data_IF_474278026131
#
_entry.id   IF_474278026131
#
_cell.length_a   1.000
_cell.length_b   1.000
_cell.length_c   1.000
_cell.angle_alpha   90.00
_cell.angle_beta   90.00
_cell.angle_gamma   90.00
#
_symmetry.space_group_name_H-M   'P 1'
#
loop_
_entity.id
_entity.type
_entity.pdbx_description
1 polymer ?
#
# COMPACT_ATOMS: atom_id res chain seq x y z
N UNK A 1 19.01 -5.26 -0.37
CA UNK A 1 18.58 -5.31 -2.20
C UNK A 1 18.79 -3.17 -2.48
N UNK A 2 18.67 -2.89 -2.86
CA UNK A 2 18.91 -1.30 -3.54
C UNK A 2 17.29 -1.27 -4.08
N UNK A 3 17.48 0.42 -3.51
CA UNK A 3 15.93 1.15 -4.51
C UNK A 3 16.45 2.14 -4.90
N UNK A 4 16.24 2.47 -6.15
CA UNK A 4 16.90 3.43 -7.02
C UNK A 4 15.40 4.35 -7.47
N UNK A 5 15.56 5.67 -6.94
CA UNK A 5 14.31 6.74 -7.61
C UNK A 5 14.79 7.01 -9.10
N UNK A 6 14.14 6.33 -9.77
CA UNK A 6 14.31 6.59 -11.43
C UNK A 6 14.32 7.89 -12.07
N UNK A 7 13.68 8.85 -11.17
CA UNK A 7 13.47 9.96 -11.69
C UNK A 7 15.01 10.71 -11.06
N UNK A 8 15.13 10.26 -10.49
CA UNK A 8 16.53 11.00 -9.77
C UNK A 8 17.41 10.40 -10.61
N UNK A 9 17.88 9.31 -11.29
CA UNK A 9 18.79 8.68 -12.38
C UNK A 9 18.55 9.37 -13.87
N UNK A 10 16.97 9.81 -14.16
CA UNK A 10 16.99 10.34 -15.39
C UNK A 10 17.19 12.28 -15.26
N UNK A 11 16.96 12.83 -14.28
CA UNK A 11 17.41 13.97 -14.01
C UNK A 11 19.22 14.44 -14.08
N UNK A 12 19.57 13.93 -13.17
CA UNK A 12 20.45 14.05 -12.87
C UNK A 12 22.18 13.41 -12.96
N UNK A 13 21.70 12.67 -14.11
CA UNK A 13 22.91 11.74 -14.57
C UNK A 13 23.13 10.63 -13.65
N UNK A 14 22.61 10.48 -12.52
CA UNK A 14 23.01 9.45 -11.17
C UNK A 14 23.63 8.24 -11.84
N UNK A 15 24.82 7.55 -11.87
CA UNK A 15 25.03 6.17 -11.94
C UNK A 15 24.40 5.10 -11.76
N UNK A 16 24.09 3.86 -12.40
CA UNK A 16 23.24 3.18 -11.63
C UNK A 16 24.46 2.36 -11.17
N UNK A 17 24.17 1.73 -9.93
CA UNK A 17 24.91 0.95 -8.52
C UNK A 17 26.16 0.11 -9.71
N UNK A 18 27.31 -0.37 -9.40
CA UNK A 18 27.85 -1.54 -10.02
C UNK A 18 28.04 -2.71 -9.05
N UNK A 19 26.71 -2.92 -9.24
CA UNK A 19 26.42 -4.14 -8.63
C UNK A 19 25.20 -5.29 -9.24
N UNK A 20 26.06 -6.66 -8.86
CA UNK A 20 25.28 -7.88 -10.14
C UNK A 20 23.62 -7.87 -9.21
N UNK A 21 22.73 -7.98 -9.79
CA UNK A 21 21.70 -8.60 -9.77
C UNK A 21 20.58 -9.49 -10.83
N UNK A 22 20.12 -10.43 -9.90
CA UNK A 22 19.52 -11.47 -10.47
C UNK A 22 17.97 -11.12 -10.79
N UNK A 23 17.61 -9.96 -9.64
CA UNK A 23 16.50 -9.55 -10.48
C UNK A 23 16.30 -8.02 -10.42
N UNK A 24 15.53 -7.60 -11.25
CA UNK A 24 14.91 -5.83 -11.08
C UNK A 24 13.59 -5.89 -10.95
N UNK A 25 13.24 -5.27 -10.08
CA UNK A 25 11.69 -5.20 -10.07
C UNK A 25 11.82 -3.62 -10.26
N UNK A 26 11.09 -3.28 -11.96
CA UNK A 26 10.87 -1.93 -12.21
C UNK A 26 9.23 -1.58 -12.05
N UNK A 27 9.08 -0.84 -11.11
CA UNK A 27 7.62 -0.13 -10.66
C UNK A 27 6.99 1.02 -12.38
N UNK A 28 6.72 0.38 -12.80
CA UNK A 28 6.36 1.31 -14.22
C UNK A 28 5.39 2.22 -13.50
N UNK A 29 5.48 3.37 -13.76
CA UNK A 29 5.11 4.80 -13.65
C UNK A 29 5.17 5.39 -14.60
N UNK A 30 4.19 6.53 -14.69
CA UNK A 30 3.44 7.62 -15.35
C UNK A 30 4.72 8.25 -16.20
N UNK A 31 6.20 7.58 -15.94
CA UNK A 31 7.45 9.10 -17.03
C UNK A 31 8.49 7.89 -17.17
N UNK A 32 8.15 6.76 -17.41
CA UNK A 32 9.14 5.76 -17.67
C UNK A 32 9.41 6.52 -19.52
N UNK A 33 11.32 6.02 -19.15
CA UNK A 33 11.68 6.65 -20.65
C UNK A 33 11.71 5.31 -21.54
N UNK A 34 11.12 5.16 -22.91
CA UNK A 34 10.93 4.02 -23.68
C UNK A 34 12.32 2.90 -24.12
N UNK A 35 13.46 3.80 -23.73
CA UNK A 35 15.08 2.90 -23.70
C UNK A 35 14.59 2.36 -22.46
N UNK A 36 14.36 2.31 -21.03
CA UNK A 36 14.76 2.30 -19.91
C UNK A 36 15.04 0.78 -19.96
N UNK A 37 14.18 -0.02 -20.76
CA UNK A 37 14.35 -1.94 -20.13
C UNK A 37 15.44 -1.86 -21.11
N UNK A 38 16.02 -1.34 -22.05
CA UNK A 38 17.19 -1.51 -23.09
C UNK A 38 18.25 -0.87 -22.28
N UNK A 39 18.82 0.48 -21.74
CA UNK A 39 19.66 0.70 -20.42
C UNK A 39 19.97 -0.04 -19.52
N UNK A 40 18.98 -0.64 -18.85
CA UNK A 40 18.57 -1.66 -17.40
C UNK A 40 19.56 -3.22 -17.98
N UNK A 41 19.04 -3.82 -19.50
CA UNK A 41 19.74 -4.98 -19.83
C UNK A 41 21.39 -4.44 -20.10
N UNK A 42 21.21 -3.57 -21.05
CA UNK A 42 22.76 -3.23 -21.26
C UNK A 42 23.84 -3.56 -20.07
N UNK A 43 23.50 -2.52 -19.01
CA UNK A 43 24.06 -2.58 -17.99
C UNK A 43 24.19 -4.07 -16.81
N UNK A 44 22.82 -4.64 -16.63
CA UNK A 44 22.88 -5.72 -15.87
C UNK A 44 22.82 -6.73 -16.62
N UNK A 45 23.01 -7.77 -17.93
CA UNK A 45 22.72 -8.47 -18.95
C UNK A 45 22.10 -10.10 -18.55
N UNK A 46 22.47 -10.09 -17.11
CA UNK A 46 22.36 -11.20 -16.46
C UNK A 46 21.47 -11.33 -15.70
N UNK A 47 20.82 -10.26 -15.67
CA UNK A 47 19.69 -9.76 -14.73
C UNK A 47 18.13 -9.97 -15.22
N UNK A 48 17.44 -11.03 -14.26
CA UNK A 48 16.00 -10.76 -15.05
C UNK A 48 15.35 -9.61 -14.91
N UNK A 49 14.66 -8.95 -15.39
CA UNK A 49 13.64 -7.56 -15.60
C UNK A 49 11.75 -7.85 -15.21
N UNK A 50 11.58 -7.80 -14.16
CA UNK A 50 10.20 -8.05 -13.82
C UNK A 50 9.22 -6.44 -13.60
N UNK A 51 8.83 -6.24 -14.90
CA UNK A 51 7.78 -4.86 -14.87
C UNK A 51 6.31 -4.95 -13.74
N UNK A 52 6.50 -4.09 -12.33
CA UNK A 52 6.28 -4.11 -11.66
C UNK A 52 4.64 -3.07 -11.31
N UNK A 53 3.55 -4.04 -11.52
CA UNK A 53 2.42 -2.99 -11.82
C UNK A 53 1.63 -2.40 -10.16
N UNK A 54 2.42 -1.38 -9.15
CA UNK A 54 1.74 -1.53 -8.22
C UNK A 54 0.36 -0.46 -8.03
N UNK A 55 -0.02 0.72 -9.03
CA UNK A 55 -0.84 1.32 -8.94
C UNK A 55 -1.83 1.19 -10.62
N UNK A 56 -3.14 0.98 -10.33
CA UNK A 56 -3.75 0.97 -11.87
C UNK A 56 -3.91 2.23 -12.14
N UNK A 57 -4.48 2.65 -11.19
CA UNK A 57 -5.24 4.24 -11.48
C UNK A 57 -5.76 4.89 -10.04
N UNK A 58 -5.31 6.35 -10.48
CA UNK A 58 -6.04 6.85 -9.11
C UNK A 58 -7.42 8.33 -9.74
N UNK A 59 -8.68 8.07 -9.16
CA UNK A 59 -9.13 9.63 -10.03
C UNK A 59 -8.53 10.67 -9.54
N UNK A 60 -8.93 11.46 -10.34
CA UNK A 60 -8.73 12.55 -10.70
C UNK A 60 -7.07 12.98 -10.96
N UNK A 61 -6.06 12.36 -10.83
CA UNK A 61 -4.68 11.82 -11.44
C UNK A 61 -4.80 11.88 -13.23
N UNK A 62 -4.02 12.58 -13.88
CA UNK A 62 -3.87 11.80 -15.44
C UNK A 62 -3.36 10.90 -15.27
N UNK A 63 -4.46 9.42 -15.23
CA UNK A 63 -4.09 8.32 -14.91
C UNK A 63 -3.87 7.77 -16.73
N UNK A 64 -2.52 6.94 -17.19
CA UNK A 64 -2.19 6.82 -18.31
C UNK A 64 -3.71 5.77 -18.85
N UNK A 65 -4.19 5.01 -17.81
CA UNK A 65 -5.24 4.35 -17.80
C UNK A 65 -6.07 4.27 -18.74
N UNK A 66 -6.80 6.13 -18.48
CA UNK A 66 -7.92 6.59 -19.36
C UNK A 66 -7.35 7.47 -20.68
N UNK A 67 -5.91 7.54 -20.61
CA UNK A 67 -5.97 7.90 -21.92
C UNK A 67 -5.29 6.67 -22.17
N UNK A 68 -5.98 6.13 -23.87
CA UNK A 68 -6.00 5.11 -24.39
C UNK A 68 -4.50 4.87 -25.08
N UNK A 69 -4.12 6.14 -25.54
CA UNK A 69 -2.30 6.22 -26.51
C UNK A 69 -1.66 5.45 -24.59
N UNK A 70 -1.30 6.01 -23.74
CA UNK A 70 -0.44 5.60 -23.23
C UNK A 70 -0.60 3.97 -22.19
N UNK A 71 -2.09 3.83 -22.25
CA UNK A 71 -2.47 2.44 -22.19
C UNK A 71 -1.59 1.27 -22.95
N UNK A 72 -1.77 1.65 -23.97
CA UNK A 72 -1.08 0.81 -25.31
C UNK A 72 0.66 0.81 -25.24
N UNK A 73 1.40 2.41 -24.83
CA UNK A 73 2.70 2.24 -24.43
C UNK A 73 2.81 1.60 -23.37
N UNK A 74 1.81 1.80 -21.83
CA UNK A 74 2.22 0.42 -21.00
C UNK A 74 2.30 -0.79 -21.66
N UNK A 75 1.66 -1.47 -22.54
CA UNK A 75 1.59 -2.60 -22.43
C UNK A 75 2.81 -3.17 -23.64
N UNK A 76 3.29 -2.28 -24.11
CA UNK A 76 4.45 -2.57 -25.21
C UNK A 76 6.05 -2.27 -24.16
N UNK A 77 5.70 -1.60 -23.48
CA UNK A 77 7.11 -1.38 -22.53
C UNK A 77 6.60 -3.15 -21.73
N UNK A 78 5.58 -3.37 -21.10
CA UNK A 78 5.37 -4.55 -20.18
C UNK A 78 6.16 -5.73 -21.14
N UNK A 79 5.58 -5.79 -22.56
CA UNK A 79 6.17 -6.66 -23.46
C UNK A 79 7.59 -6.89 -23.42
N UNK A 80 8.52 -5.79 -23.01
CA UNK A 80 9.85 -6.08 -23.16
C UNK A 80 10.43 -6.15 -21.81
N UNK A 81 9.45 -6.81 -20.56
CA UNK A 81 9.74 -7.32 -19.41
C UNK A 81 10.03 -8.57 -19.42
N UNK A 82 10.81 -9.27 -18.41
CA UNK A 82 11.17 -11.21 -18.52
C UNK A 82 9.90 -11.78 -17.54
N UNK A 83 9.32 -10.69 -16.83
CA UNK A 83 8.18 -11.26 -16.13
C UNK A 83 6.83 -9.63 -16.10
N UNK A 84 5.39 -9.67 -15.51
CA UNK A 84 5.32 -8.86 -14.90
C UNK A 84 4.13 -9.44 -13.67
N UNK A 85 4.28 -8.53 -13.05
CA UNK A 85 4.15 -8.46 -11.89
C UNK A 85 3.17 -7.96 -10.99
N UNK A 86 2.36 -8.42 -10.30
CA UNK A 86 0.93 -7.21 -10.14
C UNK A 86 1.21 -7.34 -8.65
N UNK A 87 0.92 -5.99 -8.11
CA UNK A 87 1.07 -5.85 -6.51
C UNK A 87 -0.11 -6.53 -5.97
N UNK A 88 -1.43 -6.22 -6.22
CA UNK A 88 -2.92 -6.77 -6.40
C UNK A 88 -3.15 -8.26 -6.43
N UNK A 89 -3.87 -8.42 -5.44
CA UNK A 89 -4.40 -10.09 -5.86
C UNK A 89 -5.91 -9.62 -6.49
N UNK A 90 -6.67 -8.46 -7.12
CA UNK A 90 -7.86 -8.30 -7.64
C UNK A 90 -7.37 -8.88 -9.13
N UNK A 91 -7.49 -10.00 -10.17
CA UNK A 91 -6.91 -10.18 -11.38
C UNK A 91 -7.85 -9.78 -12.15
N UNK A 92 -8.51 -9.59 -11.52
CA UNK A 92 -10.22 -9.42 -12.85
C UNK A 92 -9.63 -8.19 -13.81
N UNK A 93 -9.56 -7.23 -12.88
CA UNK A 93 -9.07 -5.79 -13.66
C UNK A 93 -7.98 -6.04 -14.31
N UNK A 94 -6.62 -7.20 -14.47
CA UNK A 94 -6.00 -6.98 -15.22
C UNK A 94 -5.86 -8.26 -16.42
N UNK A 95 -6.79 -8.96 -16.88
CA UNK A 95 -7.19 -10.02 -17.88
C UNK A 95 -6.60 -9.50 -19.02
N UNK A 96 -7.28 -8.29 -19.44
CA UNK A 96 -6.97 -7.47 -20.73
C UNK A 96 -5.73 -7.32 -20.58
N UNK A 97 -5.08 -6.74 -20.10
CA UNK A 97 -3.62 -6.33 -19.67
C UNK A 97 -2.65 -7.84 -19.50
N UNK A 98 -3.19 -8.70 -19.25
CA UNK A 98 -2.58 -10.09 -19.50
C UNK A 98 -2.63 -10.38 -20.59
N UNK A 99 -3.49 -10.41 -21.47
CA UNK A 99 -4.07 -11.26 -22.87
C UNK A 99 -3.19 -10.27 -23.53
N UNK A 100 -3.17 -9.05 -23.31
CA UNK A 100 -2.37 -7.97 -24.67
C UNK A 100 -0.95 -8.11 -24.68
N UNK A 101 -0.53 -7.97 -23.18
CA UNK A 101 0.87 -8.58 -22.96
C UNK A 101 1.91 -9.74 -23.48
N UNK A 102 0.63 -10.52 -23.21
CA UNK A 102 0.91 -12.27 -24.01
C UNK A 102 1.52 -12.76 -23.08
N UNK A 103 1.18 -12.87 -21.81
CA UNK A 103 2.26 -13.97 -20.71
C UNK A 103 1.57 -13.56 -19.45
N UNK A 104 1.43 -15.00 -18.63
CA UNK A 104 0.78 -14.66 -17.60
C UNK A 104 1.38 -13.76 -16.37
N UNK A 105 0.14 -12.76 -15.84
CA UNK A 105 1.04 -12.23 -14.56
C UNK A 105 0.76 -13.08 -13.31
N UNK A 106 2.18 -12.85 -12.77
CA UNK A 106 1.97 -12.92 -11.07
C UNK A 106 1.74 -12.31 -9.69
N UNK A 107 1.26 -12.70 -8.94
CA UNK A 107 1.21 -11.74 -7.92
C UNK A 107 2.21 -11.59 -6.54
N UNK A 108 2.91 -10.63 -6.78
CA UNK A 108 4.15 -10.52 -5.42
C UNK A 108 3.46 -9.00 -4.72
N UNK A 109 2.89 -9.35 -3.41
CA UNK A 109 2.67 -8.51 -2.73
C UNK A 109 3.50 -7.50 -2.16
N UNK A 110 3.25 -6.43 -1.37
CA UNK A 110 4.63 -5.52 -0.81
C UNK A 110 4.90 -6.02 0.10
N UNK A 111 6.39 -6.07 0.71
CA UNK A 111 6.60 -6.73 1.80
C UNK A 111 6.89 -6.02 2.52
N UNK A 112 6.06 -6.45 3.98
CA UNK A 112 6.33 -5.75 5.22
C UNK A 112 7.13 -6.53 6.46
N UNK A 113 7.84 -6.12 6.89
CA UNK A 113 8.16 -6.88 8.71
C UNK A 113 7.45 -6.59 9.76
N UNK A 114 6.13 -7.50 9.34
CA UNK A 114 5.06 -7.75 10.26
C UNK A 114 5.67 -8.52 11.78
N UNK A 115 6.68 -8.74 12.28
CA UNK A 115 7.10 -9.43 13.32
C UNK A 115 7.96 -8.13 13.76
N UNK A 116 8.49 -7.36 13.31
CA UNK A 116 9.33 -5.91 13.90
C UNK A 116 8.30 -5.06 14.63
N UNK A 117 7.34 -4.62 13.22
CA UNK A 117 5.90 -3.90 13.70
C UNK A 117 5.32 -4.33 15.02
N UNK A 118 5.09 -5.65 15.19
CA UNK A 118 4.47 -6.24 16.32
C UNK A 118 5.43 -5.90 17.40
N UNK A 119 6.33 -6.79 17.50
CA UNK A 119 6.90 -6.68 18.73
C UNK A 119 7.75 -5.60 19.28
N UNK A 120 7.65 -4.18 18.33
CA UNK A 120 7.82 -3.24 18.72
C UNK A 120 7.27 -2.12 18.97
N UNK A 121 5.98 -2.16 18.21
CA UNK A 121 4.52 -1.47 18.35
C UNK A 121 3.75 -1.64 19.30
N UNK A 122 3.21 -2.88 18.77
CA UNK A 122 1.85 -3.69 19.21
C UNK A 122 1.92 -3.40 21.04
N UNK A 123 0.41 -2.86 20.62
CA UNK A 123 0.04 -2.61 22.28
C UNK A 123 -0.98 -3.30 22.96
N UNK A 124 -0.81 -4.19 23.99
CA UNK A 124 -2.11 -5.11 24.64
C UNK A 124 -3.11 -4.11 25.59
N UNK A 125 -2.73 -3.06 25.87
CA UNK A 125 -3.84 -1.95 26.14
C UNK A 125 -3.59 -0.61 25.27
N UNK A 126 -5.11 -0.08 25.07
CA UNK A 126 -5.38 0.73 24.01
C UNK A 126 -5.80 1.81 24.76
N UNK A 127 -5.90 3.21 24.47
CA UNK A 127 -6.44 4.10 24.93
C UNK A 127 -8.52 4.46 23.91
N UNK A 128 -9.08 4.85 24.80
CA UNK A 128 -10.11 4.54 23.94
C UNK A 128 -10.32 5.79 22.88
N UNK A 129 -9.62 5.58 21.55
CA UNK A 129 -9.49 6.73 20.96
C UNK A 129 -9.58 6.19 19.36
N UNK A 130 -9.45 6.77 18.16
CA UNK A 130 -9.89 6.46 17.09
C UNK A 130 -8.51 7.80 15.79
N UNK A 131 -7.66 6.97 15.47
CA UNK A 131 -6.61 7.91 14.52
C UNK A 131 -7.01 7.77 13.21
N UNK A 132 -7.17 9.09 12.71
CA UNK A 132 -7.83 9.65 11.71
C UNK A 132 -6.29 10.37 10.43
N UNK A 133 -6.25 9.32 9.69
CA UNK A 133 -4.95 9.82 8.79
C UNK A 133 -5.09 10.38 7.94
N UNK A 134 -5.35 11.83 7.67
CA UNK A 134 -5.51 11.99 6.27
C UNK A 134 -4.28 12.90 5.21
N UNK A 135 -3.46 12.54 4.23
CA UNK A 135 -2.82 13.17 3.66
C UNK A 135 -3.81 14.11 3.15
N UNK A 136 -2.76 15.41 2.67
CA UNK A 136 -3.88 16.41 2.13
C UNK A 136 -4.46 15.81 0.93
N UNK A 137 -3.77 15.28 -0.01
CA UNK A 137 -4.34 14.49 -0.98
C UNK A 137 -5.91 13.74 -1.17
N UNK A 138 -5.25 13.39 0.09
CA UNK A 138 -6.99 12.43 0.22
C UNK A 138 -8.17 12.94 0.94
N UNK A 139 -8.06 14.17 1.78
CA UNK A 139 -9.20 14.98 2.35
C UNK A 139 -9.92 15.98 1.24
N UNK A 140 -9.86 15.54 -0.11
CA UNK A 140 -10.36 16.20 -1.21
C UNK A 140 -11.05 15.62 -1.51
N UNK A 141 -11.21 13.96 -1.44
CA UNK A 141 -12.01 12.90 -2.00
C UNK A 141 -12.72 11.91 -0.62
N UNK A 142 -12.57 12.41 0.53
CA UNK A 142 -13.57 11.87 0.93
C UNK A 142 -14.13 12.33 2.06
N UNK A 143 -14.79 12.21 3.22
CA UNK A 143 -15.62 12.75 4.43
C UNK A 143 -14.96 11.79 5.21
N UNK A 144 -13.52 11.18 5.73
CA UNK A 144 -12.90 10.56 6.98
C UNK A 144 -12.69 11.56 7.95
N UNK A 145 -12.39 12.76 7.71
CA UNK A 145 -12.10 13.55 9.10
C UNK A 145 -13.51 13.96 9.73
N UNK A 146 -14.25 14.11 8.73
CA UNK A 146 -15.86 14.45 9.21
C UNK A 146 -16.19 13.53 10.16
N UNK A 147 -16.08 12.61 9.18
CA UNK A 147 -17.02 10.68 9.94
C UNK A 147 -16.12 10.97 10.89
N UNK A 148 -14.60 10.87 11.58
CA UNK A 148 -13.92 10.57 12.53
C UNK A 148 -14.16 10.96 13.20
N UNK A 149 -14.36 12.42 12.75
CA UNK A 149 -14.92 13.75 14.14
C UNK A 149 -15.93 13.29 14.70
N UNK A 150 -17.03 12.68 13.95
CA UNK A 150 -18.56 12.29 14.44
C UNK A 150 -18.23 11.39 15.19
N UNK A 151 -17.96 10.28 14.59
CA UNK A 151 -17.94 8.85 15.41
C UNK A 151 -16.57 9.09 17.18
N UNK A 152 -16.26 10.33 16.95
CA UNK A 152 -15.18 10.55 18.23
C UNK A 152 -16.38 11.15 19.15
N UNK A 153 -16.62 12.30 18.87
CA UNK A 153 -17.70 12.83 19.90
C UNK A 153 -18.64 11.89 20.12
N UNK A 154 -19.62 10.83 19.19
CA UNK A 154 -20.98 10.48 19.45
C UNK A 154 -20.76 9.31 20.58
N UNK A 155 -19.51 8.47 20.43
CA UNK A 155 -19.28 7.56 21.16
C UNK A 155 -17.89 7.66 22.37
N UNK A 156 -17.64 9.41 22.48
CA UNK A 156 -16.61 9.38 23.52
C UNK A 156 -15.32 8.95 23.28
N UNK A 157 -14.92 8.70 21.99
CA UNK A 157 -13.18 8.61 21.77
C UNK A 157 -12.55 9.61 21.47
N UNK A 158 -11.22 9.36 21.99
CA UNK A 158 -10.39 10.24 22.13
C UNK A 158 -9.96 10.12 20.42
N UNK A 159 -10.16 11.73 19.76
CA UNK A 159 -9.75 11.75 18.34
C UNK A 159 -8.56 12.25 18.28
N UNK A 160 -7.74 11.18 17.40
CA UNK A 160 -5.98 11.56 17.28
C UNK A 160 -6.19 11.63 15.67
N UNK A 161 -5.68 13.18 15.58
CA UNK A 161 -4.83 12.75 14.14
C UNK A 161 -3.40 12.91 13.45
N UNK A 162 -3.23 13.06 12.58
CA UNK A 162 -2.00 13.34 11.81
C UNK A 162 -1.42 14.82 12.28
N UNK A 163 -0.94 14.79 12.84
CA UNK A 163 0.17 16.81 12.95
C UNK A 163 0.58 16.55 11.59
N UNK A 164 -0.60 17.23 10.81
CA UNK A 164 0.49 17.10 9.02
C UNK A 164 1.70 18.93 9.16
N UNK A 165 1.10 19.66 10.25
CA UNK A 165 1.91 21.07 10.00
C UNK A 165 3.69 20.49 10.68
N UNK A 166 3.72 19.91 11.24
CA UNK A 166 4.78 18.80 12.01
C UNK A 166 5.41 18.04 10.92
N UNK A 167 4.79 17.28 10.43
CA UNK A 167 5.45 16.26 9.09
C UNK A 167 5.45 17.36 8.03
N UNK A 168 5.14 18.66 7.64
CA UNK A 168 5.21 19.50 6.80
C UNK A 168 6.85 19.93 6.96
N UNK A 169 6.96 20.25 7.77
CA UNK A 169 7.98 21.41 8.44
C UNK A 169 9.36 20.82 8.44
N UNK A 170 9.14 19.52 9.36
CA UNK A 170 10.36 18.08 9.70
C UNK A 170 11.05 17.48 8.47
N UNK A 171 10.11 17.38 7.36
CA UNK A 171 10.49 16.34 5.87
C UNK A 171 10.81 17.46 4.96
N UNK A 172 10.76 18.87 5.35
CA UNK A 172 11.74 19.47 4.23
C UNK A 172 12.92 19.90 4.32
N UNK A 173 13.20 20.01 5.73
CA UNK A 173 15.04 19.72 5.99
C UNK A 173 15.61 19.30 6.21
N UNK A 174 15.23 17.83 6.93
CA UNK A 174 15.59 16.34 7.01
C UNK A 174 14.63 15.04 7.34
N UNK A 175 14.75 14.44 5.84
CA UNK A 175 14.05 13.62 5.54
C UNK A 175 14.25 12.38 7.07
N UNK A 176 15.52 12.78 7.74
CA UNK A 176 16.57 11.72 8.55
C UNK A 176 15.47 11.98 10.05
N UNK A 177 15.17 13.37 10.37
CA UNK A 177 14.37 13.92 11.92
C UNK A 177 13.16 13.45 12.05
N UNK A 178 12.41 12.41 10.70
CA UNK A 178 11.25 12.27 10.76
C UNK A 178 11.33 10.76 11.84
N UNK A 179 10.76 10.98 13.16
CA UNK A 179 10.61 10.05 13.91
C UNK A 179 9.49 9.31 13.94
N UNK A 180 9.30 7.97 12.67
CA UNK A 180 8.42 7.38 12.41
C UNK A 180 8.37 6.87 13.73
N UNK A 181 8.99 6.58 14.82
CA UNK A 181 8.96 5.84 15.64
C UNK A 181 7.14 6.55 16.53
N UNK A 182 7.28 7.81 16.78
CA UNK A 182 6.44 8.62 17.28
C UNK A 182 5.12 8.93 16.83
N UNK A 183 5.25 8.50 15.83
CA UNK A 183 3.60 8.97 14.51
C UNK A 183 3.35 7.17 14.59
N UNK A 184 4.32 5.92 14.59
CA UNK A 184 3.19 5.00 14.81
C UNK A 184 3.10 4.35 16.21
N UNK A 185 3.70 5.21 17.38
CA UNK A 185 3.41 4.72 18.49
C UNK A 185 1.93 5.66 18.89
N UNK A 186 2.18 6.80 18.63
CA UNK A 186 0.60 7.43 18.88
C UNK A 186 -0.49 6.30 17.62
N UNK A 187 -0.37 5.91 16.75
CA UNK A 187 -1.41 5.26 15.81
C UNK A 187 -1.78 3.76 16.59
N UNK A 188 -0.96 3.07 17.11
CA UNK A 188 -0.80 2.08 17.88
C UNK A 188 -1.32 2.39 19.25
N UNK A 189 -1.62 3.49 19.68
CA UNK A 189 -2.45 3.34 21.12
C UNK A 189 -3.61 3.70 20.67
N UNK A 190 -4.08 3.90 19.68
CA UNK A 190 -5.28 3.83 19.22
C UNK A 190 -6.10 2.58 18.97
N UNK A 191 -7.29 2.14 19.17
CA UNK A 191 -8.69 1.16 19.06
C UNK A 191 -8.76 1.00 17.66
N UNK A 192 -9.40 2.30 17.08
CA UNK A 192 -9.07 2.28 15.05
C UNK A 192 -8.68 3.46 14.65
N UNK A 193 -8.52 3.00 13.48
CA UNK A 193 -8.31 4.11 12.43
C UNK A 193 -9.33 3.94 11.13
N UNK A 194 -9.63 4.80 11.19
CA UNK A 194 -10.68 5.20 9.98
C UNK A 194 -10.06 5.77 8.55
N UNK A 195 -10.16 5.07 7.76
CA UNK A 195 -10.00 5.57 6.31
C UNK A 195 -11.22 5.49 5.24
N UNK A 196 -12.28 6.38 4.99
CA UNK A 196 -12.47 6.34 3.75
C UNK A 196 -12.44 6.89 2.71
N UNK A 197 -10.85 6.31 2.76
CA UNK A 197 -10.78 6.67 0.94
C UNK A 197 -10.91 5.29 -0.02
N UNK A 198 -11.61 6.19 -1.41
CA UNK A 198 -13.06 5.43 -2.14
C UNK A 198 -11.69 4.62 -3.20
N UNK A 199 -10.46 5.06 -3.39
CA UNK A 199 -9.73 4.48 -4.03
C UNK A 199 -9.33 3.00 -3.94
N UNK A 200 -10.13 2.29 -4.85
CA UNK A 200 -9.87 0.89 -4.96
C UNK A 200 -8.61 0.03 -5.21
N UNK A 201 -8.20 0.78 -6.13
CA UNK A 201 -6.56 0.26 -6.80
C UNK A 201 -5.39 0.80 -5.99
N UNK A 202 -5.88 1.33 -5.12
CA UNK A 202 -4.17 1.52 -4.24
C UNK A 202 -3.81 -0.21 -3.20
N UNK A 203 -2.63 -0.22 -3.17
CA UNK A 203 -2.19 -1.32 -2.02
C UNK A 203 -2.74 -1.23 -1.01
N UNK A 204 -3.30 -0.29 -0.47
CA UNK A 204 -3.97 -0.32 0.98
C UNK A 204 -2.43 -1.03 2.11
N UNK A 205 -1.64 0.02 2.21
CA UNK A 205 -0.65 -0.23 3.16
C UNK A 205 -1.29 0.06 4.78
N UNK A 206 -1.87 1.31 4.81
CA UNK A 206 -1.88 1.66 5.89
C UNK A 206 -3.12 0.11 6.50
N UNK A 207 -3.98 -0.72 5.70
CA UNK A 207 -4.51 -1.49 6.13
C UNK A 207 -3.82 -2.56 6.94
N UNK A 208 -2.37 -2.66 6.27
CA UNK A 208 -1.56 -3.80 6.13
C UNK A 208 -1.09 -3.45 7.63
N UNK A 209 -0.42 -1.77 7.98
CA UNK A 209 -0.13 -1.74 9.10
C UNK A 209 -0.92 -1.63 10.45
N UNK A 210 -2.29 -1.22 9.96
CA UNK A 210 -3.29 -1.55 11.34
C UNK A 210 -3.47 -2.87 11.51
N UNK A 211 -2.62 -3.83 10.46
CA UNK A 211 -3.13 -5.48 10.82
C UNK A 211 -1.73 -5.76 11.81
N UNK A 212 -0.64 -5.46 11.56
CA UNK A 212 0.66 -5.36 12.17
C UNK A 212 0.94 -4.67 13.64
N UNK A 213 -0.03 -3.72 13.82
CA UNK A 213 0.03 -2.57 15.04
C UNK A 213 -1.30 -3.45 16.03
N UNK A 214 -2.18 -4.12 15.66
CA UNK A 214 -2.97 -4.19 15.92
C UNK A 214 -4.64 -3.39 16.08
N UNK A 215 -4.34 -2.75 15.48
CA UNK A 215 -5.34 -1.59 15.35
C UNK A 215 -6.40 -1.99 14.23
N UNK A 216 -7.89 -1.85 14.68
CA UNK A 216 -8.97 -2.03 13.64
C UNK A 216 -8.75 -0.96 12.61
N UNK A 217 -8.84 -1.28 11.34
CA UNK A 217 -8.96 -0.64 10.45
C UNK A 217 -10.47 -0.58 9.82
N UNK A 218 -11.15 0.59 10.03
CA UNK A 218 -12.68 0.94 9.71
C UNK A 218 -12.39 2.01 8.29
N UNK A 219 -13.45 1.62 7.33
CA UNK A 219 -13.43 2.28 5.93
C UNK A 219 -12.38 1.11 5.01
N UNK A 220 -12.57 1.99 3.51
CA UNK A 220 -11.46 1.94 2.65
C UNK A 220 -12.20 0.10 1.63
N UNK A 221 -11.90 0.30 0.51
CA UNK A 221 -12.22 -0.35 -0.98
C UNK A 221 -11.27 -0.96 -1.04
N UNK A 222 -9.85 -0.72 -0.91
CA UNK A 222 -8.51 -1.84 -2.04
C UNK A 222 -8.63 -3.35 -1.33
N UNK A 223 -7.89 -4.16 -1.79
CA UNK A 223 -7.81 -5.78 -1.85
C UNK A 223 -6.99 -5.51 -0.20
N UNK A 224 -6.25 -5.13 0.25
CA UNK A 224 -5.97 -5.20 1.65
C UNK A 224 -7.25 -4.52 2.87
N UNK A 225 -7.96 -3.86 2.56
CA UNK A 225 -8.98 -3.79 3.06
C UNK A 225 -9.78 -4.83 3.14
N UNK A 226 -10.66 -5.29 1.71
CA UNK A 226 -10.86 -6.66 1.99
C UNK A 226 -10.74 -8.00 2.10
N UNK A 227 -9.31 -8.23 2.16
CA UNK A 227 -8.27 -9.48 3.03
C UNK A 227 -8.17 -9.19 4.36
N UNK A 228 -8.34 -7.99 4.95
CA UNK A 228 -7.69 -8.09 5.98
C UNK A 228 -8.83 -7.60 7.21
N UNK A 229 -9.73 -6.65 6.67
CA UNK A 229 -10.65 -6.16 7.25
C UNK A 229 -11.99 -6.06 6.74
N UNK A 230 -12.65 -7.30 6.21
CA UNK A 230 -13.41 -7.82 5.28
C UNK A 230 -14.83 -6.93 6.11
N UNK A 231 -15.04 -6.88 7.38
CA UNK A 231 -16.45 -6.32 8.17
C UNK A 231 -16.71 -4.88 8.12
N UNK A 232 -15.35 -4.35 7.66
CA UNK A 232 -15.20 -2.92 7.40
C UNK A 232 -15.03 -2.01 6.66
N UNK A 233 -14.67 -3.16 5.07
CA UNK A 233 -14.15 -2.69 4.17
C UNK A 233 -15.64 -2.16 3.02
N UNK A 234 -16.03 -1.28 3.91
CA UNK A 234 -16.81 -0.55 2.82
C UNK A 234 -16.51 0.86 3.05
N UNK A 235 -17.66 2.29 2.61
CA UNK A 235 -17.07 3.62 2.20
C UNK A 235 -18.69 4.05 3.08
N UNK A 236 -19.77 2.81 3.57
CA UNK A 236 -21.62 2.96 3.91
C UNK A 236 -21.04 3.64 5.32
N UNK A 237 -21.11 5.00 5.82
CA UNK A 237 -21.63 5.14 6.91
C UNK A 237 -22.19 4.67 8.09
N UNK A 238 -23.24 4.44 7.84
CA UNK A 238 -24.24 3.53 8.56
C UNK A 238 -23.61 2.05 8.86
N UNK A 239 -23.37 1.74 8.27
CA UNK A 239 -22.57 0.09 8.30
C UNK A 239 -21.42 0.49 8.92
N UNK A 240 -20.37 0.78 8.71
CA UNK A 240 -19.71 1.16 9.57
C UNK A 240 -19.82 1.84 11.16
N UNK A 241 -20.64 3.07 10.98
CA UNK A 241 -20.78 2.97 12.84
C UNK A 241 -21.44 1.77 13.37
N UNK A 242 -22.66 1.14 12.78
CA UNK A 242 -22.58 -0.06 13.22
C UNK A 242 -21.62 -1.25 13.73
N UNK A 243 -20.77 -0.88 12.99
CA UNK A 243 -19.82 -1.92 13.37
C UNK A 243 -19.28 -1.39 14.51
N UNK A 244 -18.59 -0.19 14.12
CA UNK A 244 -17.87 0.48 15.52
C UNK A 244 -18.68 0.61 17.07
N UNK A 245 -19.91 0.40 16.85
CA UNK A 245 -20.84 -0.20 17.94
C UNK A 245 -20.47 -1.26 18.26
N UNK A 246 -20.74 -2.11 17.88
CA UNK A 246 -20.70 -3.35 17.90
C UNK A 246 -19.23 -3.86 18.80
N UNK A 247 -18.34 -3.47 18.15
CA UNK A 247 -16.64 -3.54 18.51
C UNK A 247 -16.55 -3.02 20.19
N UNK A 248 -16.47 -1.74 20.45
CA UNK A 248 -17.46 -0.96 21.17
C UNK A 248 -18.06 -1.77 22.26
N UNK A 249 -19.20 -2.61 21.75
CA UNK A 249 -19.85 -3.04 23.08
C UNK A 249 -19.14 -4.33 23.01
N UNK A 250 -18.69 -5.14 22.71
CA UNK A 250 -18.34 -6.61 22.23
C UNK A 250 -16.82 -6.69 22.19
N UNK A 251 -16.07 -6.39 23.20
CA UNK A 251 -14.29 -6.32 22.82
C UNK A 251 -13.89 -7.41 23.06
N UNK A 252 -14.40 -8.87 22.75
CA UNK A 252 -13.67 -10.19 22.45
C UNK A 252 -13.58 -10.11 21.05
N UNK A 253 -14.75 -9.10 20.20
CA UNK A 253 -14.84 -9.02 18.46
C UNK A 253 -13.70 -8.22 18.17
N UNK A 254 -13.57 -7.27 18.94
CA UNK A 254 -11.93 -6.64 18.41
C UNK A 254 -10.59 -7.45 18.62
N UNK A 255 -10.82 -8.15 19.38
CA UNK A 255 -9.74 -9.32 19.99
C UNK A 255 -9.58 -10.23 18.25
N UNK A 256 -10.91 -10.61 18.23
CA UNK A 256 -11.31 -11.55 16.89
C UNK A 256 -10.39 -10.83 15.75
N UNK A 257 -10.73 -9.67 15.52
CA UNK A 257 -10.88 -9.40 14.19
C UNK A 257 -9.38 -8.47 13.93
N UNK A 258 -8.40 -8.44 14.68
CA UNK A 258 -7.03 -8.18 15.13
C UNK A 258 -5.94 -9.49 14.97
N UNK A 259 -6.33 -10.49 15.88
CA UNK A 259 -5.81 -12.10 15.35
C UNK A 259 -5.70 -12.15 13.77
N UNK A 260 -7.39 -12.65 13.05
CA UNK A 260 -7.48 -12.19 11.95
C UNK A 260 -6.65 -12.10 11.03
N UNK A 261 -6.76 -10.49 11.28
CA UNK A 261 -5.75 -9.65 10.24
C UNK A 261 -4.24 -9.79 10.49
N UNK A 262 -4.04 -9.91 11.75
CA UNK A 262 -2.61 -10.23 11.98
C UNK A 262 -1.95 -11.53 11.06
N UNK A 263 -3.03 -12.61 11.32
CA UNK A 263 -2.41 -13.69 10.65
C UNK A 263 -2.39 -13.51 9.31
N UNK A 264 -3.65 -12.99 8.52
CA UNK A 264 -3.63 -13.09 7.68
C UNK A 264 -2.14 -11.88 7.12
N UNK A 265 -2.32 -10.35 7.40
CA UNK A 265 -0.64 -9.64 6.82
C UNK A 265 0.06 -10.88 6.99
N UNK A 266 0.06 -11.51 8.33
CA UNK A 266 1.66 -12.35 7.92
C UNK A 266 2.07 -13.38 6.67
N UNK A 267 0.57 -14.36 6.63
CA UNK A 267 0.10 -14.92 5.89
C UNK A 267 0.93 -14.61 4.42
N UNK A 268 0.52 -13.62 4.05
CA UNK A 268 0.46 -12.38 2.62
C UNK A 268 1.57 -11.49 2.39
N UNK A 269 1.96 -10.80 3.65
CA UNK A 269 3.12 -9.34 3.63
C UNK A 269 4.04 -9.81 4.16
N UNK A 270 3.96 -10.74 5.08
CA UNK A 270 5.56 -10.89 5.94
C UNK A 270 6.99 -11.18 4.54
N UNK A 271 7.83 -10.52 4.70
CA UNK A 271 9.31 -10.61 4.21
C UNK A 271 9.27 -12.17 3.67
N UNK A 272 8.97 -12.89 4.69
CA UNK A 272 9.63 -14.58 3.49
C UNK A 272 8.37 -14.94 3.17
N UNK A 273 6.99 -14.49 3.20
CA UNK A 273 5.85 -15.12 2.48
C UNK A 273 6.25 -14.38 1.13
N UNK A 274 6.73 -13.08 1.14
CA UNK A 274 7.08 -12.47 -0.13
C UNK A 274 8.27 -13.02 -0.92
N UNK A 275 9.08 -13.01 -0.07
CA UNK A 275 10.36 -13.83 -0.93
C UNK A 275 9.95 -15.06 -1.78
N UNK A 276 9.16 -16.18 -1.04
CA UNK A 276 8.00 -17.40 -1.64
C UNK A 276 7.42 -16.37 -2.80
N UNK A 277 7.01 -15.76 -3.05
CA UNK A 277 6.02 -15.40 -3.90
C UNK A 277 7.05 -14.77 -5.18
N UNK A 278 7.79 -14.11 -4.76
CA UNK A 278 9.14 -14.05 -5.79
C UNK A 278 10.05 -15.49 -6.58
N UNK A 279 10.00 -16.37 -5.71
CA UNK A 279 10.32 -17.37 -6.67
C UNK A 279 9.65 -18.35 -7.38
N UNK A 280 8.45 -18.00 -7.28
CA UNK A 280 7.12 -18.54 -8.02
C UNK A 280 6.84 -17.10 -9.27
N UNK A 281 7.46 -16.35 -9.52
CA UNK A 281 7.40 -15.80 -11.09
C UNK A 281 7.44 -16.23 -11.74
N UNK A 282 6.15 -16.18 -12.77
CA UNK A 282 6.22 -16.93 -14.14
C UNK A 282 6.94 -15.91 -15.17
N UNK A 283 8.48 -16.34 -15.17
CA UNK A 283 9.42 -15.52 -16.25
C UNK A 283 9.13 -15.97 -17.64
N UNK A 284 8.91 -15.58 -18.24
CA UNK A 284 9.23 -15.43 -20.02
C UNK A 284 10.29 -16.92 -20.28
N UNK A 285 10.18 -17.67 -21.31
CA UNK A 285 10.79 -18.37 -21.90
C UNK A 285 11.85 -17.90 -22.91
#
# INVERSE_FOLDING_TARGET
GYFLNWNDYLKDGTELPDVDFDIIFFTVMKNYDECTIEKLRKKYPNAKIAGYIKELWQPGQNSFMFDYPGYLKHIEFLKKCDAVVLYNMEMGVFRDMEEKVGQPFSIVTMPMDVDYFYKKFYKNTRERSLFCYLPPIHNRRSNTEEFSKYIAQKYNLKFVDRDVEAYRTKSLDNPRDFQLGDFIDKWSSCIFHINLDPDCNMPGSQAMQCAALGVINIGGLNCSHRLLWPETATLDPNILESRIRDYLDNPEKIMNAVDYAYRTVKKFHDTKSVMEQIKNIRWRN
#
